data_IF_243507448048
#
_entry.id   IF_243507448048
#
_cell.length_a   1.000
_cell.length_b   1.000
_cell.length_c   1.000
_cell.angle_alpha   90.00
_cell.angle_beta   90.00
_cell.angle_gamma   90.00
#
_symmetry.space_group_name_H-M   'P 1'
#
loop_
_entity.id
_entity.type
_entity.pdbx_description
1 polymer ?
#
# COMPACT_ATOMS: atom_id res chain seq x y z
N UNK A 1 1.98 15.08 2.47
CA UNK A 1 3.06 15.87 2.19
C UNK A 1 3.84 15.49 1.41
N UNK A 2 4.79 14.31 1.64
CA UNK A 2 6.23 13.71 1.62
C UNK A 2 5.51 12.98 0.25
N UNK A 3 5.10 12.43 -0.53
CA UNK A 3 4.03 11.91 -1.53
C UNK A 3 4.72 13.01 -2.96
N UNK A 4 3.69 14.13 -3.09
CA UNK A 4 4.02 15.44 -3.09
C UNK A 4 4.96 15.93 -3.74
N UNK A 5 6.24 16.31 -2.37
CA UNK A 5 7.25 15.96 -2.44
C UNK A 5 8.46 15.06 -3.46
N UNK A 6 8.54 13.70 -3.22
CA UNK A 6 8.48 13.07 -4.38
C UNK A 6 8.05 12.88 -5.11
N UNK A 7 6.98 12.97 -5.86
CA UNK A 7 6.55 13.22 -7.29
C UNK A 7 7.46 14.85 -8.04
N UNK A 8 7.27 15.55 -7.01
CA UNK A 8 8.10 16.96 -7.54
C UNK A 8 9.29 17.15 -7.92
N UNK A 9 9.85 16.48 -6.69
CA UNK A 9 11.63 16.37 -7.45
C UNK A 9 11.54 15.24 -8.73
N UNK A 10 11.10 14.33 -8.64
CA UNK A 10 10.80 13.42 -9.83
C UNK A 10 10.95 13.73 -11.34
N UNK A 11 9.47 15.05 -11.29
CA UNK A 11 9.25 15.62 -12.28
C UNK A 11 10.30 16.32 -12.46
N UNK A 12 11.34 17.46 -12.23
CA UNK A 12 12.15 18.19 -12.12
C UNK A 12 13.17 17.56 -12.42
N UNK A 13 13.82 16.35 -11.97
CA UNK A 13 15.24 15.77 -12.50
C UNK A 13 14.30 14.95 -13.64
N UNK A 14 13.64 14.74 -13.63
CA UNK A 14 13.23 14.74 -15.63
C UNK A 14 13.30 15.74 -16.67
N UNK A 15 12.60 16.95 -16.02
CA UNK A 15 12.88 18.36 -16.89
C UNK A 15 14.32 18.57 -17.15
N UNK A 16 15.29 18.64 -16.11
CA UNK A 16 16.63 18.53 -15.70
C UNK A 16 17.38 17.76 -16.51
N UNK A 17 17.27 16.46 -16.47
CA UNK A 17 17.55 15.20 -17.34
C UNK A 17 17.92 15.85 -18.58
N UNK A 18 16.72 16.04 -19.33
CA UNK A 18 16.15 16.61 -20.93
C UNK A 18 16.51 17.86 -21.21
N UNK A 19 17.11 18.71 -20.12
CA UNK A 19 17.17 19.94 -20.93
C UNK A 19 18.58 20.40 -21.59
N UNK A 20 18.70 21.05 -22.55
CA UNK A 20 19.71 21.57 -23.41
C UNK A 20 21.15 21.63 -22.44
N UNK A 21 21.17 22.51 -21.64
CA UNK A 21 22.79 22.58 -20.89
C UNK A 21 22.61 21.20 -20.60
N UNK A 22 24.21 20.70 -21.07
CA UNK A 22 25.01 19.76 -20.52
C UNK A 22 25.71 18.80 -19.38
N UNK A 23 25.81 20.41 -18.24
CA UNK A 23 25.95 20.45 -17.01
C UNK A 23 24.73 20.09 -16.86
N UNK A 24 23.84 20.81 -16.49
CA UNK A 24 22.21 20.08 -15.69
C UNK A 24 22.05 18.68 -15.99
N UNK A 25 22.26 18.38 -17.27
CA UNK A 25 21.53 17.47 -18.12
C UNK A 25 22.84 15.66 -17.52
N UNK A 26 23.88 16.35 -17.67
CA UNK A 26 24.74 15.42 -16.89
C UNK A 26 25.15 15.24 -15.72
N UNK A 27 24.38 16.19 -14.43
CA UNK A 27 24.39 15.69 -13.25
C UNK A 27 22.63 15.28 -12.75
N UNK A 28 21.58 15.85 -13.40
CA UNK A 28 20.03 15.59 -13.55
C UNK A 28 20.04 13.89 -13.91
N UNK A 29 20.75 13.26 -14.87
CA UNK A 29 20.70 12.01 -15.55
C UNK A 29 20.86 11.18 -14.31
N UNK A 30 21.92 10.68 -13.84
CA UNK A 30 22.79 9.95 -12.96
C UNK A 30 21.29 10.00 -11.54
N UNK A 31 21.59 11.52 -11.17
CA UNK A 31 20.42 11.43 -10.15
C UNK A 31 19.00 10.95 -10.24
N UNK A 32 19.13 10.96 -11.46
CA UNK A 32 17.21 10.65 -12.16
C UNK A 32 17.31 9.28 -11.84
N UNK A 33 18.40 8.45 -12.85
CA UNK A 33 19.15 6.78 -12.71
C UNK A 33 18.64 6.47 -11.16
N UNK A 34 19.36 6.95 -10.08
CA UNK A 34 19.21 6.43 -8.96
C UNK A 34 18.17 6.86 -7.81
N UNK A 35 17.35 7.82 -7.98
CA UNK A 35 15.50 7.87 -7.95
C UNK A 35 15.06 6.88 -8.62
N UNK A 36 15.43 6.37 -9.81
CA UNK A 36 14.44 5.31 -10.55
C UNK A 36 14.82 4.14 -9.67
N UNK A 37 15.72 3.79 -9.60
CA UNK A 37 16.51 2.27 -8.77
C UNK A 37 15.47 2.12 -7.54
N UNK A 38 15.62 3.13 -6.40
CA UNK A 38 15.38 2.77 -5.30
C UNK A 38 13.69 3.31 -4.95
N UNK A 39 13.15 4.11 -5.88
CA UNK A 39 11.77 4.07 -6.20
C UNK A 39 11.12 3.17 -6.54
N UNK A 40 11.50 2.59 -7.71
CA UNK A 40 11.00 1.61 -8.48
C UNK A 40 10.31 2.09 -9.35
N UNK A 41 9.90 1.77 -10.62
CA UNK A 41 8.94 2.45 -11.43
C UNK A 41 7.71 3.44 -10.61
N UNK A 42 7.06 4.35 -11.08
CA UNK A 42 5.75 4.12 -10.56
C UNK A 42 4.44 3.22 -10.43
N UNK A 43 5.23 2.67 -11.62
CA UNK A 43 4.10 0.95 -11.33
C UNK A 43 4.44 0.17 -10.55
N UNK A 44 6.13 -0.06 -9.95
CA UNK A 44 6.39 -0.72 -8.85
C UNK A 44 6.08 -0.17 -7.57
N UNK A 45 5.55 1.29 -7.21
CA UNK A 45 5.45 1.69 -6.21
C UNK A 45 5.03 1.01 -5.03
N UNK A 46 5.50 0.86 -3.51
CA UNK A 46 4.53 -0.24 -2.74
C UNK A 46 3.30 0.36 -2.19
N UNK A 47 2.41 -0.60 -2.45
CA UNK A 47 0.49 -0.30 -2.38
C UNK A 47 0.48 0.25 -0.79
N UNK A 48 1.25 -0.11 -0.13
CA UNK A 48 1.39 0.59 1.12
C UNK A 48 1.35 1.99 1.78
N UNK A 49 2.62 2.31 0.81
CA UNK A 49 2.49 3.88 0.66
C UNK A 49 1.52 4.64 0.56
N UNK A 50 0.76 3.98 -0.40
CA UNK A 50 -0.22 4.20 -1.74
C UNK A 50 -1.81 4.45 -0.18
N UNK A 51 -1.49 3.15 0.07
CA UNK A 51 -2.68 2.99 1.55
C UNK A 51 -2.46 4.03 2.51
N UNK A 52 -1.83 4.22 2.83
CA UNK A 52 -0.81 5.26 4.13
C UNK A 52 -1.07 6.53 3.44
N UNK A 53 -1.23 6.90 1.98
CA UNK A 53 -1.61 8.19 1.55
C UNK A 53 -3.07 8.43 1.79
N UNK A 54 -3.70 6.97 1.33
CA UNK A 54 -5.38 7.66 0.85
C UNK A 54 -6.01 7.27 2.70
N UNK A 55 -5.55 6.77 3.97
CA UNK A 55 -5.87 6.53 4.86
C UNK A 55 -5.34 7.95 5.78
N UNK A 56 -4.38 8.85 5.22
CA UNK A 56 -3.92 9.77 6.04
C UNK A 56 -5.25 10.61 6.21
N UNK A 57 -5.88 11.14 6.83
CA UNK A 57 -6.86 12.29 7.13
C UNK A 57 -7.49 13.49 6.12
N UNK A 58 -6.29 13.74 5.85
CA UNK A 58 -5.79 14.99 5.14
C UNK A 58 -5.43 14.50 3.36
N UNK A 59 -6.03 13.24 2.78
CA UNK A 59 -5.61 12.93 1.88
C UNK A 59 -7.08 12.21 1.33
N UNK A 60 -7.91 12.22 0.16
CA UNK A 60 -8.59 11.57 -0.21
C UNK A 60 -8.08 10.95 -1.16
N UNK A 61 -8.83 9.47 -1.82
CA UNK A 61 -8.46 8.62 -3.38
C UNK A 61 -8.59 9.94 -4.45
N UNK A 62 -9.18 10.48 -4.09
CA UNK A 62 -9.20 11.42 -5.63
C UNK A 62 -7.93 12.35 -5.53
N UNK A 63 -7.01 12.43 -4.39
CA UNK A 63 -5.57 13.00 -4.68
C UNK A 63 -4.70 12.19 -5.13
N UNK A 64 -4.47 11.04 -5.29
CA UNK A 64 -4.05 9.73 -5.49
C UNK A 64 -4.65 9.94 -7.11
N UNK A 65 -5.51 9.61 -7.22
CA UNK A 65 -5.98 9.84 -8.77
C UNK A 65 -5.20 11.08 -9.30
N UNK A 66 -5.53 12.16 -9.15
CA UNK A 66 -4.77 13.45 -9.46
C UNK A 66 -3.50 13.33 -9.61
N UNK A 67 -2.65 12.91 -8.44
CA UNK A 67 -1.27 12.86 -8.84
C UNK A 67 -0.68 11.53 -9.75
N UNK A 68 -1.80 10.44 -10.39
CA UNK A 68 -1.22 9.77 -11.09
C UNK A 68 -1.86 10.29 -12.50
N UNK A 69 -2.47 10.92 -13.02
CA UNK A 69 -2.60 11.65 -13.78
C UNK A 69 -1.63 12.34 -14.36
N UNK A 70 -0.66 12.83 -13.37
CA UNK A 70 0.27 13.51 -13.96
C UNK A 70 1.34 12.60 -14.64
N UNK A 71 1.66 11.27 -14.16
CA UNK A 71 2.18 10.06 -14.50
C UNK A 71 1.46 9.19 -15.61
N UNK A 72 0.61 8.95 -15.76
CA UNK A 72 0.50 8.07 -16.53
C UNK A 72 -1.28 8.71 -17.28
N UNK A 73 -1.62 7.37 -18.60
CA UNK A 73 -2.99 7.78 -19.22
C UNK A 73 -3.82 7.19 -18.23
N UNK A 74 -4.85 7.87 -18.52
CA UNK A 74 -6.11 7.55 -17.68
C UNK A 74 -6.11 6.30 -17.44
N UNK A 75 -6.61 5.70 -18.44
CA UNK A 75 -6.99 3.52 -18.41
C UNK A 75 -6.24 3.48 -17.56
N UNK A 76 -4.90 3.88 -17.17
CA UNK A 76 -3.63 3.06 -16.53
C UNK A 76 -4.40 3.77 -14.91
N UNK A 77 -4.57 4.88 -14.93
CA UNK A 77 -4.87 5.70 -13.63
C UNK A 77 -6.25 5.23 -13.33
N UNK A 78 -7.31 4.99 -14.20
CA UNK A 78 -8.49 4.77 -13.38
C UNK A 78 -8.16 2.76 -12.85
N UNK A 79 -8.08 2.07 -13.69
CA UNK A 79 -7.07 0.93 -13.36
C UNK A 79 -6.58 0.63 -12.08
N UNK A 80 -5.29 1.86 -11.37
CA UNK A 80 -5.18 1.88 -10.66
C UNK A 80 -5.91 1.98 -9.37
N UNK A 81 -6.32 3.12 -9.60
CA UNK A 81 -7.49 3.64 -8.43
C UNK A 81 -8.30 2.75 -8.20
N UNK A 82 -9.03 1.95 -9.17
CA UNK A 82 -10.00 1.10 -8.85
C UNK A 82 -8.94 0.06 -7.87
N UNK A 83 -8.11 -0.62 -8.08
CA UNK A 83 -7.74 -1.66 -7.57
C UNK A 83 -7.28 -1.10 -5.95
N UNK A 84 -6.50 0.33 -6.09
CA UNK A 84 -6.73 0.30 -4.48
C UNK A 84 -7.95 1.14 -3.60
N UNK A 85 -8.91 1.26 -4.12
CA UNK A 85 -10.43 1.35 -3.48
C UNK A 85 -11.10 0.01 -2.98
N UNK A 86 -10.50 -0.77 -3.75
CA UNK A 86 -11.34 -2.44 -3.82
C UNK A 86 -10.56 -3.27 -2.49
N UNK A 87 -9.10 -3.02 -2.46
CA UNK A 87 -8.42 -3.42 -1.24
C UNK A 87 -8.73 -2.14 -0.30
N UNK A 88 -9.25 -1.00 -0.19
CA UNK A 88 -9.53 0.01 0.82
C UNK A 88 -11.00 -0.66 1.92
N UNK A 89 -11.63 -0.99 0.68
CA UNK A 89 -12.77 -1.64 1.09
C UNK A 89 -12.84 -3.50 2.20
N UNK A 90 -11.54 -3.91 1.23
CA UNK A 90 -11.62 -5.12 1.91
C UNK A 90 -10.63 -4.95 3.02
N UNK A 91 -10.08 -4.56 3.43
CA UNK A 91 -9.69 -3.84 4.37
C UNK A 91 -10.41 -3.57 5.59
N UNK A 92 -11.41 -2.41 5.24
CA UNK A 92 -12.57 -2.10 5.91
C UNK A 92 -13.39 -3.40 6.84
N UNK A 93 -13.29 -4.15 5.63
CA UNK A 93 -14.36 -5.57 5.68
C UNK A 93 -13.93 -6.33 6.85
N UNK A 94 -12.72 -7.01 6.39
CA UNK A 94 -11.84 -6.98 7.16
C UNK A 94 -11.70 -6.89 8.70
N UNK A 95 -11.77 -5.55 9.30
CA UNK A 95 -11.67 -4.81 10.39
C UNK A 95 -12.91 -4.86 11.32
N UNK A 96 -14.15 -4.68 10.18
CA UNK A 96 -15.52 -4.62 10.79
C UNK A 96 -15.93 -5.94 11.42
N UNK A 97 -15.31 -7.52 10.61
CA UNK A 97 -15.18 -8.50 10.50
C UNK A 97 -14.72 -9.29 12.57
N UNK A 98 -13.70 -8.24 12.22
CA UNK A 98 -12.72 -8.52 13.93
C UNK A 98 -14.15 -8.30 14.99
N UNK A 99 -14.71 -7.31 14.62
CA UNK A 99 -16.01 -6.58 15.92
C UNK A 99 -16.92 -7.80 16.29
N UNK A 100 -17.41 -8.84 15.48
CA UNK A 100 -18.26 -9.80 15.14
C UNK A 100 -17.83 -11.22 15.91
N UNK A 101 -16.71 -11.34 15.79
CA UNK A 101 -15.72 -12.47 16.22
C UNK A 101 -15.81 -12.43 18.02
N UNK A 102 -16.80 -11.44 18.88
CA UNK A 102 -16.66 -10.81 20.07
C UNK A 102 -18.41 -11.74 20.57
N UNK A 103 -19.29 -12.14 19.69
CA UNK A 103 -20.43 -12.60 20.17
C UNK A 103 -20.71 -13.39 19.52
N UNK A 104 -21.12 -14.95 20.38
CA UNK A 104 -21.73 -16.42 20.26
C UNK A 104 -20.44 -16.78 19.42
N UNK A 105 -20.25 -18.25 19.52
CA UNK A 105 -21.15 -19.11 20.52
C UNK A 105 -20.37 -19.82 21.70
N UNK A 106 -21.40 -19.73 23.03
CA UNK A 106 -21.51 -20.94 23.84
C UNK A 106 -21.58 -22.32 23.39
N UNK A 107 -20.67 -23.22 23.61
CA UNK A 107 -21.14 -24.52 23.21
C UNK A 107 -20.85 -24.76 24.43
N UNK A 108 -22.12 -25.86 25.11
CA UNK A 108 -21.78 -26.41 26.78
C UNK A 108 -21.16 -27.55 26.72
N UNK A 109 -20.84 -27.44 28.01
CA UNK A 109 -20.07 -29.02 28.75
C UNK A 109 -20.54 -30.46 28.46
N UNK A 110 -20.30 -31.17 28.09
CA UNK A 110 -20.59 -32.40 28.32
C UNK A 110 -18.80 -33.45 28.57
N UNK A 111 -18.14 -33.65 29.97
CA UNK A 111 -17.45 -34.02 30.04
C UNK A 111 -18.33 -35.98 30.33
N UNK A 112 -17.20 -37.08 29.81
CA UNK A 112 -18.00 -38.42 29.59
C UNK A 112 -16.49 -38.63 30.66
N UNK A 113 -16.97 -39.44 31.90
CA UNK A 113 -15.98 -40.15 33.17
C UNK A 113 -16.37 -41.53 33.07
N UNK A 114 -15.19 -42.38 32.83
CA UNK A 114 -15.26 -43.65 33.32
C UNK A 114 -13.66 -44.32 32.41
N UNK A 115 -12.82 -45.40 33.03
CA UNK A 115 -12.72 -45.61 34.61
C UNK A 115 -10.90 -46.07 34.56
N UNK A 116 -10.97 -45.67 36.29
CA UNK A 116 -9.15 -46.63 36.13
C UNK A 116 -8.73 -47.43 36.24
N UNK A 117 -7.46 -48.23 36.72
CA UNK A 117 -7.20 -49.62 36.95
C UNK A 117 -6.44 -49.66 35.37
N UNK A 118 -4.67 -50.25 35.39
CA UNK A 118 -4.00 -50.84 36.55
C UNK A 118 -2.75 -50.50 37.04
N UNK A 119 -1.83 -51.14 37.97
CA UNK A 119 -0.53 -50.51 38.70
C UNK A 119 0.77 -51.03 37.88
N UNK A 120 1.45 -50.61 37.87
CA UNK A 120 3.09 -51.29 38.17
C UNK A 120 3.88 -50.64 37.08
N UNK A 121 5.15 -50.60 37.21
CA UNK A 121 6.06 -50.52 38.77
C UNK A 121 7.58 -49.75 38.23
N UNK A 122 8.29 -49.39 39.88
CA UNK A 122 9.88 -48.91 40.37
C UNK A 122 10.46 -49.67 39.18
#
# INVERSE_FOLDING_TARGET
MFFYELCSIATELTTLANNHDYLLSGMAGPMKSKSDKYRGKIEDFNTLLIFALVLDLRYKLDYVKFCFGDLFDDNKVNKMTFGIKDNLIQLYDCYKGVDNISSSDQVSSSIPLANEVDAGKF
#
